data_IF_975477257646
#
_entry.id   IF_975477257646
#
_cell.length_a   1.000
_cell.length_b   1.000
_cell.length_c   1.000
_cell.angle_alpha   90.00
_cell.angle_beta   90.00
_cell.angle_gamma   90.00
#
_symmetry.space_group_name_H-M   'P 1'
#
loop_
_entity.id
_entity.type
_entity.pdbx_description
1 polymer ?
#
# COMPACT_ATOMS: atom_id res chain seq x y z
N UNK A 1 -30.09 2.73 6.39
CA UNK A 1 -28.73 2.89 6.43
C UNK A 1 -28.21 2.97 5.26
N UNK A 2 -27.75 3.92 4.63
CA UNK A 2 -26.91 3.93 3.31
C UNK A 2 -25.62 3.93 3.48
N UNK A 3 -25.09 2.78 3.14
CA UNK A 3 -23.27 2.72 3.02
C UNK A 3 -23.20 3.50 1.98
N UNK A 4 -22.17 4.43 2.53
CA UNK A 4 -21.16 5.38 1.67
C UNK A 4 -20.55 5.10 0.94
N UNK A 5 -20.86 5.01 -0.81
CA UNK A 5 -19.71 5.96 -1.58
C UNK A 5 -18.27 4.77 -1.54
N UNK A 6 -18.38 3.86 -1.24
CA UNK A 6 -17.83 2.73 -1.97
C UNK A 6 -17.63 1.78 -3.12
N UNK A 7 -17.56 3.39 -3.82
CA UNK A 7 -17.90 2.56 -5.42
C UNK A 7 -17.21 3.43 -6.65
N UNK A 8 -16.00 3.96 -6.23
CA UNK A 8 -14.68 4.80 -6.83
C UNK A 8 -13.31 4.00 -6.37
N UNK A 9 -12.37 3.57 -6.98
CA UNK A 9 -11.53 3.36 -6.36
C UNK A 9 -10.11 3.51 -7.26
N UNK A 10 -9.37 3.76 -6.71
CA UNK A 10 -7.92 4.18 -7.74
C UNK A 10 -7.27 2.85 -8.11
N UNK A 11 -6.56 2.51 -8.88
CA UNK A 11 -5.91 1.55 -9.61
C UNK A 11 -4.44 1.85 -9.77
N UNK A 12 -3.76 1.05 -9.17
CA UNK A 12 -2.26 1.29 -9.31
C UNK A 12 -2.20 -0.49 -9.64
N UNK A 13 -0.68 -0.22 -10.20
CA UNK A 13 -0.06 -1.53 -10.57
C UNK A 13 1.59 -1.08 -10.74
N UNK A 14 2.50 -2.17 -10.75
CA UNK A 14 3.89 -2.30 -10.49
C UNK A 14 4.86 -3.50 -11.19
N UNK A 15 5.66 -3.04 -11.38
CA UNK A 15 6.23 -4.65 -11.99
C UNK A 15 7.52 -4.96 -10.99
N UNK A 16 7.62 -6.32 -10.78
CA UNK A 16 8.26 -7.19 -9.59
C UNK A 16 9.03 -7.95 -10.76
N UNK A 17 10.11 -8.81 -9.89
CA UNK A 17 11.05 -9.74 -10.63
C UNK A 17 9.89 -10.80 -10.49
N UNK A 18 10.49 -12.27 -11.81
CA UNK A 18 10.13 -13.17 -12.04
C UNK A 18 9.42 -13.71 -10.49
N UNK A 19 8.17 -14.42 -10.32
CA UNK A 19 7.84 -15.21 -9.11
C UNK A 19 7.92 -14.87 -8.15
N UNK A 20 7.41 -13.50 -7.67
CA UNK A 20 7.88 -12.53 -6.53
C UNK A 20 6.32 -12.43 -6.28
N UNK A 21 6.33 -12.79 -4.80
CA UNK A 21 4.92 -13.09 -4.50
C UNK A 21 4.84 -11.74 -3.33
N UNK A 22 5.73 -11.34 -3.04
CA UNK A 22 5.51 -10.20 -1.80
C UNK A 22 5.55 -9.30 -3.01
N UNK A 23 4.78 -8.27 -2.66
CA UNK A 23 4.23 -7.01 -3.68
C UNK A 23 5.58 -5.92 -3.34
N UNK A 24 6.61 -5.82 -3.75
CA UNK A 24 7.62 -5.15 -3.27
C UNK A 24 7.82 -3.71 -3.44
N UNK A 25 7.01 -3.28 -4.30
CA UNK A 25 6.50 -1.39 -4.53
C UNK A 25 5.66 -1.39 -3.71
N UNK A 26 4.98 -1.90 -2.71
CA UNK A 26 3.97 -1.59 -1.68
C UNK A 26 4.30 -0.75 -0.95
N UNK A 27 5.34 -0.51 -0.42
CA UNK A 27 6.67 1.02 0.18
C UNK A 27 7.66 0.84 -0.85
N UNK A 28 8.35 1.81 -0.49
CA UNK A 28 10.13 2.34 -1.12
C UNK A 28 10.50 3.45 0.04
N UNK A 29 11.50 3.35 0.20
CA UNK A 29 12.03 4.72 0.56
C UNK A 29 13.33 4.85 -0.36
N UNK A 30 14.06 5.80 -0.63
CA UNK A 30 15.50 6.40 -1.47
C UNK A 30 15.68 7.52 -0.37
N UNK A 31 16.60 7.74 -0.31
CA UNK A 31 17.45 8.78 -0.45
C UNK A 31 17.63 10.25 -1.57
N UNK A 32 16.84 11.45 -1.54
CA UNK A 32 17.36 12.53 -2.16
C UNK A 32 17.73 13.50 -1.87
N UNK A 33 18.52 14.00 -2.82
CA UNK A 33 19.46 14.92 -2.03
C UNK A 33 19.47 16.26 -1.91
N UNK A 34 17.84 16.71 -2.14
CA UNK A 34 17.35 17.98 -1.36
C UNK A 34 16.62 17.98 -0.49
N UNK A 35 15.47 16.59 -0.64
CA UNK A 35 14.75 16.71 0.47
C UNK A 35 15.00 15.18 1.90
N UNK A 36 16.11 15.17 1.39
CA UNK A 36 16.80 14.02 2.53
C UNK A 36 16.08 12.38 2.39
N UNK A 37 15.73 11.92 3.06
CA UNK A 37 14.58 10.46 3.34
C UNK A 37 13.43 10.73 3.17
N UNK A 38 12.87 10.10 1.54
CA UNK A 38 11.77 10.35 0.82
C UNK A 38 11.11 8.82 0.98
N UNK A 39 10.09 8.68 1.49
CA UNK A 39 8.93 7.84 0.98
C UNK A 39 8.43 7.53 0.17
N UNK A 40 8.15 6.42 -0.65
CA UNK A 40 7.25 6.27 -2.05
C UNK A 40 6.74 4.98 -1.75
N UNK A 41 6.27 4.41 -2.68
CA UNK A 41 5.29 2.78 -2.82
C UNK A 41 3.77 3.48 -3.07
N UNK A 42 3.06 2.21 -3.18
CA UNK A 42 1.88 1.88 -3.42
C UNK A 42 0.41 1.99 -2.81
N UNK A 43 1.09 2.30 -1.36
CA UNK A 43 0.00 2.78 -0.36
C UNK A 43 0.20 4.02 -0.05
N UNK A 44 1.44 4.86 -0.14
CA UNK A 44 1.67 6.19 -0.05
C UNK A 44 0.49 6.85 -1.07
N UNK A 45 0.63 6.50 -2.30
CA UNK A 45 -0.18 7.26 -3.22
C UNK A 45 -1.61 6.98 -3.45
N UNK A 46 -1.91 5.71 -2.38
CA UNK A 46 -3.67 5.80 -2.35
C UNK A 46 -3.84 6.61 -0.96
N UNK A 47 -2.89 6.59 0.00
CA UNK A 47 -3.32 7.26 1.20
C UNK A 47 -3.51 9.08 0.27
N UNK A 48 -2.38 9.45 0.02
CA UNK A 48 -2.73 10.88 -0.44
C UNK A 48 -3.76 10.88 -1.61
N UNK A 49 -4.04 9.79 -2.12
CA UNK A 49 -5.32 9.92 -3.44
C UNK A 49 -6.79 10.12 -1.99
N UNK A 50 -7.27 9.42 -1.37
CA UNK A 50 -7.98 9.17 -0.17
C UNK A 50 -8.23 10.38 0.70
N UNK A 51 -6.82 11.05 0.74
CA UNK A 51 -6.83 12.50 1.16
C UNK A 51 -7.19 13.39 0.43
N UNK A 52 -6.80 13.52 -0.46
CA UNK A 52 -7.36 14.73 -1.85
C UNK A 52 -8.73 14.37 -2.23
N UNK A 53 -9.40 12.96 -1.75
CA UNK A 53 -11.30 12.92 -2.48
C UNK A 53 -11.20 13.47 -1.30
N UNK A 54 -11.50 12.77 0.13
CA UNK A 54 -12.33 13.00 0.81
C UNK A 54 -12.18 14.55 1.80
N UNK A 55 -10.70 14.82 1.86
CA UNK A 55 -10.34 15.60 2.72
C UNK A 55 -9.84 15.28 4.09
N UNK A 56 -10.16 13.66 4.46
CA UNK A 56 -9.50 13.07 5.67
C UNK A 56 -8.39 12.09 5.48
N UNK A 57 -8.01 12.18 6.75
CA UNK A 57 -7.01 10.72 6.18
C UNK A 57 -7.89 9.49 6.92
N UNK A 58 -7.84 8.15 6.25
CA UNK A 58 -8.59 6.91 6.91
C UNK A 58 -7.94 6.96 8.47
N UNK A 59 -9.45 6.89 8.81
CA UNK A 59 -8.67 5.79 10.63
C UNK A 59 -8.57 4.49 9.97
N UNK A 60 -8.75 3.58 9.77
CA UNK A 60 -8.53 2.44 9.71
C UNK A 60 -8.55 2.17 8.02
N UNK A 61 -7.62 1.08 7.87
CA UNK A 61 -7.24 0.28 6.69
C UNK A 61 -7.91 -1.33 6.56
N UNK A 62 -8.25 -1.72 5.58
CA UNK A 62 -8.71 -2.90 5.50
C UNK A 62 -8.18 -3.50 3.93
N UNK A 63 -7.41 -4.27 4.43
CA UNK A 63 -6.38 -4.94 2.96
C UNK A 63 -6.53 -6.13 2.55
N UNK A 64 -7.39 -6.63 1.47
CA UNK A 64 -7.50 -7.98 1.23
C UNK A 64 -6.68 -8.14 0.02
N UNK A 65 -5.65 -9.76 0.25
CA UNK A 65 -5.09 -10.00 -0.37
C UNK A 65 -4.96 -11.13 -1.00
N UNK A 66 -4.99 -11.55 -2.11
CA UNK A 66 -5.65 -12.66 -2.96
C UNK A 66 -4.17 -13.26 -3.70
N UNK A 67 -4.04 -14.49 -3.32
CA UNK A 67 -3.45 -15.38 -4.24
C UNK A 67 -2.70 -15.39 -3.71
N UNK A 68 -2.54 -15.46 -2.15
CA UNK A 68 -0.59 -16.12 -0.99
C UNK A 68 -0.86 -17.42 -1.01
N UNK A 69 0.08 -18.26 -1.08
CA UNK A 69 0.36 -19.63 -1.10
C UNK A 69 0.16 -19.42 0.13
N UNK A 70 -0.08 -21.17 1.30
CA UNK A 70 -0.17 -20.95 2.30
C UNK A 70 1.36 -21.62 2.84
N UNK A 71 2.26 -21.77 2.34
CA UNK A 71 3.74 -21.93 2.29
C UNK A 71 4.34 -20.55 2.36
N UNK A 72 3.78 -19.61 1.87
CA UNK A 72 4.37 -18.71 1.72
C UNK A 72 3.75 -17.13 2.67
N UNK A 73 2.57 -17.44 3.27
CA UNK A 73 1.66 -16.48 3.85
C UNK A 73 2.27 -15.56 5.41
N UNK A 74 2.77 -16.61 6.19
CA UNK A 74 3.54 -15.60 7.36
C UNK A 74 4.31 -14.23 7.15
N UNK A 75 5.35 -15.33 5.89
CA UNK A 75 6.07 -14.32 5.19
C UNK A 75 5.68 -12.66 4.63
N UNK A 76 4.95 -13.35 3.75
CA UNK A 76 4.06 -11.97 2.74
C UNK A 76 3.29 -10.94 3.73
N UNK A 77 2.65 -11.72 5.25
CA UNK A 77 2.01 -10.87 6.13
C UNK A 77 2.58 -10.21 6.69
N UNK A 78 3.91 -10.76 7.18
CA UNK A 78 4.67 -9.75 7.79
C UNK A 78 5.32 -8.48 7.27
N UNK A 79 5.87 -8.94 5.84
CA UNK A 79 6.56 -7.94 5.12
C UNK A 79 5.44 -7.02 4.84
N UNK A 80 4.50 -7.08 4.43
CA UNK A 80 3.48 -6.27 3.66
C UNK A 80 2.59 -5.36 4.75
N UNK A 81 2.73 -5.97 6.07
CA UNK A 81 1.94 -5.01 7.21
C UNK A 81 3.04 -4.39 7.62
N UNK A 82 4.55 -4.66 7.82
CA UNK A 82 5.48 -3.87 8.35
C UNK A 82 5.76 -2.31 6.80
N UNK A 83 5.68 -3.12 5.61
CA UNK A 83 5.56 -2.07 4.73
C UNK A 83 4.27 -0.74 4.99
N UNK A 84 3.31 -1.53 4.88
CA UNK A 84 1.96 -0.74 5.89
C UNK A 84 2.17 0.55 7.07
N UNK A 85 3.00 -0.44 7.68
CA UNK A 85 3.19 0.34 9.09
C UNK A 85 3.78 1.94 8.89
N UNK A 86 4.79 1.53 8.00
CA UNK A 86 6.13 2.68 7.71
C UNK A 86 5.14 4.47 6.96
N UNK A 87 4.45 3.68 6.24
CA UNK A 87 3.54 4.86 5.49
C UNK A 87 2.66 5.73 6.91
N UNK A 88 2.04 5.12 7.29
CA UNK A 88 0.92 5.86 8.33
C UNK A 88 1.44 6.42 9.12
#
# INVERSE_FOLDING_TARGET
MDWPEVTKYRGLVSAQAHREEIIQDLYKSHQDPKKGLVHAGMVRELLISFRRSTGFKPHRIIFYRDGVSEGQFNQVLLYEMDAIQKVL
#
